data_IF_765554603591
#
_entry.id   IF_765554603591
#
_cell.length_a   1.000
_cell.length_b   1.000
_cell.length_c   1.000
_cell.angle_alpha   90.00
_cell.angle_beta   90.00
_cell.angle_gamma   90.00
#
_symmetry.space_group_name_H-M   'P 1'
#
loop_
_entity.id
_entity.type
_entity.pdbx_description
1 polymer ?
#
# COMPACT_ATOMS: atom_id res chain seq x y z
N UNK A 1 -70.82 -0.96 8.10
CA UNK A 1 -70.39 -1.81 9.63
C UNK A 1 -69.69 -3.17 9.34
N UNK A 2 -68.41 -3.27 9.70
CA UNK A 2 -67.79 -3.68 10.10
C UNK A 2 -66.81 -3.69 11.23
N UNK A 3 -66.63 -4.34 12.16
CA UNK A 3 -65.55 -3.84 13.42
C UNK A 3 -64.46 -4.92 13.50
N UNK A 4 -63.10 -4.08 13.51
CA UNK A 4 -61.82 -4.64 13.59
C UNK A 4 -61.96 -4.88 15.07
N UNK A 5 -61.48 -6.05 15.60
CA UNK A 5 -61.00 -6.57 16.41
C UNK A 5 -59.50 -6.85 16.27
N UNK A 6 -58.98 -6.40 17.65
CA UNK A 6 -56.90 -6.69 17.64
C UNK A 6 -57.06 -7.93 18.09
N UNK A 7 -55.85 -8.89 17.19
CA UNK A 7 -55.51 -9.89 17.33
C UNK A 7 -54.57 -9.89 18.47
N UNK A 8 -54.62 -11.05 19.96
CA UNK A 8 -53.61 -11.02 20.71
C UNK A 8 -52.80 -12.05 20.30
N UNK A 9 -50.97 -11.46 20.82
CA UNK A 9 -50.03 -12.17 20.29
C UNK A 9 -49.83 -13.19 21.28
N UNK A 10 -49.44 -14.45 21.12
CA UNK A 10 -49.69 -15.65 21.92
C UNK A 10 -48.61 -15.20 22.89
N UNK A 11 -48.47 -16.13 23.92
CA UNK A 11 -48.21 -16.03 24.90
C UNK A 11 -46.40 -16.73 25.55
N UNK A 12 -46.22 -17.92 23.74
CA UNK A 12 -45.39 -18.40 23.56
C UNK A 12 -43.94 -17.30 23.03
N UNK A 13 -44.70 -16.34 22.56
CA UNK A 13 -44.23 -15.15 21.78
C UNK A 13 -43.57 -14.16 22.44
N UNK A 14 -44.54 -13.93 23.33
CA UNK A 14 -43.67 -13.23 24.56
C UNK A 14 -42.61 -13.36 25.34
N UNK A 15 -42.41 -14.98 25.73
CA UNK A 15 -41.54 -15.51 26.26
C UNK A 15 -40.11 -15.54 25.59
N UNK A 16 -40.04 -15.62 23.85
CA UNK A 16 -39.35 -16.00 23.60
C UNK A 16 -38.82 -14.27 23.15
N UNK A 17 -39.46 -13.46 23.45
CA UNK A 17 -39.23 -12.07 23.02
C UNK A 17 -38.46 -11.89 24.76
N UNK A 18 -38.04 -12.20 25.62
CA UNK A 18 -38.25 -11.42 26.85
C UNK A 18 -36.63 -12.66 27.00
N UNK A 19 -36.32 -13.95 26.48
CA UNK A 19 -35.40 -14.29 26.29
C UNK A 19 -34.00 -13.74 25.68
N UNK A 20 -34.95 -13.05 24.47
CA UNK A 20 -33.73 -12.42 23.79
C UNK A 20 -33.10 -10.96 23.97
N UNK A 21 -34.16 -10.26 24.79
CA UNK A 21 -34.42 -9.01 25.29
C UNK A 21 -33.75 -8.91 26.30
N UNK A 22 -33.67 -9.78 27.07
CA UNK A 22 -32.73 -9.22 28.41
C UNK A 22 -30.97 -9.73 28.03
N UNK A 23 -30.59 -10.28 27.25
CA UNK A 23 -29.14 -10.88 27.09
C UNK A 23 -28.79 -9.63 26.06
N UNK A 24 -29.62 -9.15 25.62
CA UNK A 24 -29.24 -7.88 24.72
C UNK A 24 -28.75 -6.43 25.50
N UNK A 25 -29.91 -6.42 26.33
CA UNK A 25 -30.35 -5.11 27.73
C UNK A 25 -28.74 -5.56 28.63
N UNK A 26 -28.28 -6.67 29.03
CA UNK A 26 -27.04 -6.66 29.12
C UNK A 26 -25.75 -6.42 28.30
N UNK A 27 -25.77 -7.04 27.24
CA UNK A 27 -24.68 -6.56 26.01
C UNK A 27 -24.61 -4.87 25.87
N UNK A 28 -25.68 -4.08 25.74
CA UNK A 28 -25.95 -2.78 25.87
C UNK A 28 -25.13 -2.24 26.94
N UNK A 29 -25.57 -2.46 28.09
CA UNK A 29 -25.55 -1.54 29.53
C UNK A 29 -23.83 -2.33 29.77
N UNK A 30 -23.29 -3.19 29.38
CA UNK A 30 -21.82 -3.67 29.39
C UNK A 30 -20.99 -3.11 28.22
N UNK A 31 -21.56 -2.56 27.05
CA UNK A 31 -20.86 -1.74 26.07
C UNK A 31 -20.64 -0.23 27.01
N UNK A 32 -22.03 0.23 27.50
CA UNK A 32 -21.83 1.70 28.01
C UNK A 32 -21.13 1.52 29.00
N UNK A 33 -21.10 0.89 30.18
CA UNK A 33 -20.11 0.75 30.91
C UNK A 33 -18.56 0.63 30.57
N UNK A 34 -18.30 -0.12 29.69
CA UNK A 34 -16.99 -0.15 28.86
C UNK A 34 -16.63 1.04 28.33
N UNK A 35 -16.95 1.31 27.60
CA UNK A 35 -17.34 3.23 27.27
C UNK A 35 -16.93 4.13 28.32
N UNK A 36 -17.70 4.53 29.47
CA UNK A 36 -17.82 5.06 30.22
C UNK A 36 -16.44 4.58 31.15
N UNK A 37 -16.04 3.15 31.58
CA UNK A 37 -14.75 3.56 31.78
C UNK A 37 -13.31 3.34 31.08
N UNK A 38 -13.37 3.61 30.28
CA UNK A 38 -12.80 3.79 28.69
C UNK A 38 -12.36 5.40 29.01
N UNK A 39 -13.92 6.38 28.93
CA UNK A 39 -13.79 7.68 29.20
C UNK A 39 -13.53 8.36 30.09
N UNK A 40 -13.31 7.68 31.37
CA UNK A 40 -13.04 7.63 32.60
C UNK A 40 -11.03 8.10 32.61
N UNK A 41 -10.89 6.91 32.33
CA UNK A 41 -9.02 6.81 32.24
C UNK A 41 -8.81 7.71 31.44
N UNK A 42 -9.52 8.07 29.74
CA UNK A 42 -8.97 8.69 29.07
C UNK A 42 -9.35 10.32 29.30
N UNK A 43 -10.31 11.05 30.45
CA UNK A 43 -9.99 11.74 30.79
C UNK A 43 -9.07 12.34 31.84
N UNK A 44 -9.42 10.45 33.24
CA UNK A 44 -8.06 10.83 33.95
C UNK A 44 -6.49 11.17 33.25
N UNK A 45 -6.32 10.46 32.33
CA UNK A 45 -4.79 11.19 31.33
C UNK A 45 -5.13 12.30 30.84
N UNK A 46 -6.17 12.79 30.09
CA UNK A 46 -6.04 13.77 29.41
C UNK A 46 -6.21 15.02 31.06
N UNK A 47 -6.72 14.99 32.41
CA UNK A 47 -6.18 15.49 33.73
C UNK A 47 -4.81 15.82 33.78
N UNK A 48 -4.10 14.64 33.51
CA UNK A 48 -3.20 14.32 33.74
C UNK A 48 -1.85 15.19 33.09
N UNK A 49 -2.34 15.59 32.00
CA UNK A 49 -1.83 16.38 30.94
C UNK A 49 -2.89 18.35 31.11
N UNK A 50 -2.86 17.97 31.89
CA UNK A 50 -2.98 20.01 32.05
C UNK A 50 -1.72 20.61 31.41
N UNK A 51 -1.63 20.82 30.18
CA UNK A 51 -1.23 21.66 29.13
C UNK A 51 -1.34 23.17 30.11
N UNK A 52 -0.04 23.54 30.97
CA UNK A 52 0.14 24.36 31.44
C UNK A 52 0.79 25.45 29.69
N UNK A 53 -0.17 26.50 29.54
CA UNK A 53 0.10 27.21 28.64
C UNK A 53 1.35 27.69 28.49
N UNK A 54 2.52 27.39 28.90
CA UNK A 54 3.87 27.37 28.25
C UNK A 54 4.92 26.02 28.12
N UNK A 55 4.23 25.06 28.57
CA UNK A 55 5.11 23.90 28.34
C UNK A 55 4.77 23.00 26.42
N UNK A 56 5.37 22.79 25.71
CA UNK A 56 5.42 22.52 24.60
C UNK A 56 4.99 20.76 24.48
N UNK A 57 4.29 20.78 23.52
CA UNK A 57 3.54 19.39 23.25
C UNK A 57 4.51 17.94 23.82
N UNK A 58 4.29 17.53 25.58
CA UNK A 58 4.83 16.04 25.54
C UNK A 58 4.13 15.34 24.48
N UNK A 59 4.64 14.37 23.68
CA UNK A 59 4.53 13.17 23.20
C UNK A 59 4.65 12.10 24.22
N UNK A 60 3.73 11.01 24.31
CA UNK A 60 3.73 10.05 25.33
C UNK A 60 4.91 8.74 24.63
N UNK A 61 5.37 8.68 25.46
CA UNK A 61 6.18 7.44 25.02
C UNK A 61 5.59 5.92 25.28
N UNK A 62 4.99 5.84 24.89
CA UNK A 62 4.45 4.35 23.77
C UNK A 62 5.21 3.19 24.44
N UNK A 63 5.03 2.44 25.43
CA UNK A 63 5.93 0.87 25.23
C UNK A 63 4.61 0.04 24.02
N UNK A 64 5.69 -0.48 23.05
CA UNK A 64 5.21 -1.20 22.30
C UNK A 64 4.48 -2.46 22.52
N UNK A 65 4.46 -2.93 23.55
CA UNK A 65 4.18 -4.37 24.66
C UNK A 65 2.93 -4.44 26.01
N UNK A 66 2.71 -2.86 25.75
CA UNK A 66 1.57 -2.36 26.90
C UNK A 66 0.87 -3.35 27.55
N UNK A 67 0.52 -4.06 28.74
CA UNK A 67 -0.34 -4.95 28.96
C UNK A 67 -1.85 -5.23 28.06
N UNK A 68 -2.49 -3.14 28.37
CA UNK A 68 -3.99 -3.17 27.56
C UNK A 68 -3.80 -3.66 26.39
N UNK A 69 -3.03 -3.79 25.29
CA UNK A 69 -2.86 -4.14 24.17
C UNK A 69 -2.51 -5.51 23.24
N UNK A 70 -2.34 -6.10 24.57
CA UNK A 70 -1.87 -7.49 24.18
C UNK A 70 -2.66 -8.59 23.67
N UNK A 71 -3.87 -8.94 24.61
CA UNK A 71 -4.87 -9.36 24.35
C UNK A 71 -5.29 -9.05 22.87
N UNK A 72 -5.33 -7.83 22.09
CA UNK A 72 -5.54 -7.91 20.41
C UNK A 72 -4.70 -8.05 19.55
N UNK A 73 -3.77 -8.92 19.97
CA UNK A 73 -2.67 -9.09 19.11
C UNK A 73 -2.87 -10.28 18.70
N UNK A 74 -3.10 -10.68 17.43
CA UNK A 74 -3.04 -12.07 17.48
C UNK A 74 -1.90 -12.24 16.21
N UNK A 75 -0.92 -13.54 15.81
CA UNK A 75 -0.43 -13.73 15.10
C UNK A 75 -0.66 -14.11 14.07
N UNK A 76 -0.73 -13.26 13.00
CA UNK A 76 -1.06 -13.73 11.45
C UNK A 76 -0.67 -15.67 11.26
N UNK A 77 -1.61 -16.55 10.76
CA UNK A 77 -1.08 -17.48 9.95
C UNK A 77 0.07 -17.47 9.21
N UNK A 78 0.63 -17.89 8.52
CA UNK A 78 1.64 -17.67 7.62
C UNK A 78 1.09 -17.66 6.33
N UNK A 79 1.22 -16.84 5.07
CA UNK A 79 0.63 -16.53 3.75
C UNK A 79 0.84 -17.56 2.80
N UNK A 80 0.03 -18.54 2.69
CA UNK A 80 0.35 -19.70 1.69
C UNK A 80 -0.56 -19.55 0.22
N UNK A 81 -0.29 -19.29 -0.54
CA UNK A 81 -0.60 -18.88 -1.91
C UNK A 81 -0.38 -20.19 -2.62
N UNK A 82 -1.46 -20.37 -2.90
CA UNK A 82 -1.83 -21.69 -3.71
C UNK A 82 -1.36 -21.78 -5.09
N UNK A 83 -1.23 -22.93 -5.89
CA UNK A 83 -0.29 -23.01 -7.27
C UNK A 83 -1.86 -23.41 -8.00
N UNK A 84 -2.55 -22.37 -8.45
CA UNK A 84 -3.92 -22.77 -9.12
C UNK A 84 -3.40 -23.12 -10.41
N UNK A 85 -2.25 -22.49 -11.24
CA UNK A 85 -2.18 -22.85 -12.71
C UNK A 85 -0.49 -23.37 -12.77
N UNK A 86 0.10 -23.80 -13.71
CA UNK A 86 1.32 -23.80 -14.06
C UNK A 86 1.28 -22.76 -14.93
N UNK A 87 3.02 -22.65 -14.67
CA UNK A 87 3.63 -20.97 -14.94
C UNK A 87 4.24 -21.04 -16.44
N UNK A 88 3.35 -21.24 -17.36
CA UNK A 88 3.99 -21.80 -18.82
C UNK A 88 4.41 -20.70 -19.93
N UNK A 89 4.80 -19.68 -18.45
CA UNK A 89 5.79 -18.41 -19.47
C UNK A 89 6.20 -17.72 -17.84
N UNK A 90 7.30 -16.93 -18.55
CA UNK A 90 7.92 -15.76 -17.88
C UNK A 90 8.76 -14.79 -18.15
N UNK A 91 9.11 -13.61 -17.97
CA UNK A 91 9.85 -12.36 -18.18
C UNK A 91 11.33 -12.56 -17.77
N UNK A 92 11.53 -12.32 -19.14
CA UNK A 92 13.28 -12.42 -19.05
C UNK A 92 13.84 -10.87 -18.00
N UNK A 93 14.78 -10.24 -17.27
CA UNK A 93 15.55 -9.28 -17.05
C UNK A 93 16.01 -7.93 -18.31
N UNK A 94 15.46 -8.64 -19.33
CA UNK A 94 15.77 -7.77 -20.68
C UNK A 94 14.48 -7.46 -21.14
N UNK A 95 13.71 -8.09 -20.85
CA UNK A 95 12.42 -8.05 -21.22
C UNK A 95 11.29 -8.71 -22.08
N UNK A 96 12.00 -10.33 -22.22
CA UNK A 96 11.79 -11.18 -23.46
C UNK A 96 10.57 -11.67 -22.56
N UNK A 97 9.46 -12.17 -23.22
CA UNK A 97 8.57 -13.20 -22.63
C UNK A 97 9.06 -14.82 -22.86
N UNK A 98 9.54 -15.87 -22.62
CA UNK A 98 10.14 -17.15 -22.56
C UNK A 98 8.81 -17.84 -22.37
N UNK A 99 8.67 -19.37 -22.87
CA UNK A 99 8.11 -20.28 -22.22
C UNK A 99 8.76 -21.37 -21.52
N UNK A 100 7.89 -21.25 -20.33
CA UNK A 100 9.15 -22.81 -19.44
C UNK A 100 8.65 -23.95 -20.13
N UNK A 101 9.59 -24.43 -20.26
CA UNK A 101 9.56 -25.55 -20.94
C UNK A 101 9.21 -26.88 -19.71
N UNK A 102 10.01 -26.36 -18.50
CA UNK A 102 9.81 -27.59 -17.43
C UNK A 102 8.45 -27.24 -16.84
N UNK A 103 7.70 -25.96 -16.47
CA UNK A 103 6.38 -26.01 -16.60
C UNK A 103 5.19 -26.59 -17.69
N UNK A 104 5.47 -26.65 -18.48
CA UNK A 104 4.78 -27.07 -20.26
C UNK A 104 5.03 -28.63 -20.06
N UNK A 105 6.01 -29.34 -19.78
CA UNK A 105 6.33 -30.98 -19.91
C UNK A 105 5.13 -31.45 -18.47
N UNK A 106 5.48 -30.17 -17.19
CA UNK A 106 5.15 -30.90 -16.11
C UNK A 106 3.43 -31.24 -16.18
N UNK A 107 3.19 -29.95 -16.60
CA UNK A 107 1.45 -29.51 -17.32
C UNK A 107 0.98 -30.87 -18.33
N UNK A 108 1.41 -31.47 -18.78
CA UNK A 108 1.14 -32.76 -20.05
C UNK A 108 1.12 -32.04 -21.18
N UNK A 109 2.00 -30.79 -21.38
CA UNK A 109 1.56 -29.98 -22.70
C UNK A 109 2.98 -29.71 -23.30
N UNK A 110 3.16 -29.97 -24.89
CA UNK A 110 4.36 -29.59 -25.69
C UNK A 110 3.53 -27.85 -26.15
N UNK A 111 4.47 -27.17 -26.51
CA UNK A 111 4.26 -26.16 -26.76
C UNK A 111 3.85 -25.72 -28.59
N UNK A 112 3.96 -27.00 -28.91
CA UNK A 112 3.34 -27.43 -30.31
C UNK A 112 2.07 -27.68 -30.51
N UNK A 113 1.20 -27.81 -29.41
CA UNK A 113 -0.36 -28.43 -29.15
C UNK A 113 -1.00 -27.27 -28.63
N UNK A 114 -0.22 -26.44 -28.56
CA UNK A 114 -1.04 -24.84 -27.94
C UNK A 114 -0.93 -24.10 -29.16
N UNK A 115 -1.56 -22.89 -28.53
CA UNK A 115 -2.09 -21.57 -29.45
C UNK A 115 -1.48 -20.40 -28.15
N UNK A 116 -0.55 -19.86 -28.66
CA UNK A 116 -0.23 -18.73 -27.40
C UNK A 116 -0.52 -17.55 -28.18
N UNK A 117 -1.07 -16.38 -27.43
CA UNK A 117 -0.72 -15.42 -27.74
C UNK A 117 -0.80 -14.16 -26.82
N UNK A 118 -0.23 -13.10 -27.16
CA UNK A 118 -0.35 -11.86 -26.11
C UNK A 118 -0.50 -10.72 -26.71
N UNK A 119 -1.09 -9.44 -26.25
CA UNK A 119 -1.62 -8.24 -26.06
C UNK A 119 -1.33 -7.44 -24.96
N UNK A 120 -0.76 -6.24 -25.99
CA UNK A 120 -0.31 -5.31 -24.64
C UNK A 120 -1.65 -4.44 -24.37
N UNK A 121 -1.65 -3.83 -22.77
CA UNK A 121 -2.81 -3.11 -22.01
C UNK A 121 -2.26 -2.47 -21.36
N UNK A 122 -2.73 -0.80 -20.89
CA UNK A 122 -2.70 -0.15 -20.37
C UNK A 122 -3.69 0.80 -19.94
N UNK A 123 -3.50 2.10 -19.31
CA UNK A 123 -4.66 3.03 -18.85
C UNK A 123 -5.43 3.77 -20.46
N UNK A 124 -6.63 3.70 -19.97
CA UNK A 124 -7.26 4.58 -21.34
C UNK A 124 -7.26 6.26 -20.91
N UNK A 125 -7.60 6.90 -21.67
CA UNK A 125 -7.59 8.56 -21.13
C UNK A 125 -9.24 8.44 -20.75
N UNK A 126 -9.15 9.10 -19.55
CA UNK A 126 -10.41 9.50 -18.70
C UNK A 126 -10.87 8.82 -17.41
N UNK A 127 -11.55 7.73 -16.96
CA UNK A 127 -11.45 6.78 -15.94
C UNK A 127 -10.53 6.78 -15.18
N UNK A 128 -9.92 6.39 -14.32
CA UNK A 128 -9.30 5.82 -13.72
C UNK A 128 -8.91 4.52 -13.75
N UNK A 129 -10.40 3.35 -13.70
CA UNK A 129 -10.27 2.17 -14.04
C UNK A 129 -10.50 1.28 -15.00
N UNK A 130 -10.31 2.22 -16.58
CA UNK A 130 -10.70 1.96 -17.25
C UNK A 130 -9.20 1.40 -18.49
N UNK A 131 -9.27 0.23 -18.82
CA UNK A 131 -7.73 -0.31 -19.89
C UNK A 131 -8.47 -0.34 -21.23
N UNK A 132 -7.49 0.35 -21.88
CA UNK A 132 -7.46 0.63 -23.30
C UNK A 132 -6.42 -1.25 -23.71
N UNK A 133 -6.69 -1.73 -25.12
CA UNK A 133 -5.84 -3.10 -25.16
C UNK A 133 -6.03 -2.95 -26.36
N UNK A 134 -4.88 -3.30 -26.76
CA UNK A 134 -4.22 -3.58 -28.08
C UNK A 134 -4.96 -5.00 -28.86
N UNK A 135 -4.37 -5.32 -30.03
CA UNK A 135 -4.86 -6.52 -30.38
C UNK A 135 -4.31 -7.77 -29.80
N UNK A 136 -4.76 -9.17 -30.26
CA UNK A 136 -3.87 -9.87 -29.96
C UNK A 136 -3.05 -10.46 -30.69
N UNK A 137 -1.92 -11.03 -30.77
CA UNK A 137 -0.28 -11.20 -31.51
C UNK A 137 -0.12 -12.85 -31.16
N UNK A 138 0.52 -13.36 -31.79
CA UNK A 138 1.01 -14.60 -32.10
C UNK A 138 2.58 -14.56 -30.87
N UNK A 139 1.95 -15.44 -29.32
CA UNK A 139 3.64 -15.27 -29.04
C UNK A 139 5.03 -16.42 -29.15
N UNK A 140 5.89 -15.92 -29.56
CA UNK A 140 6.91 -17.04 -29.79
C UNK A 140 7.72 -16.81 -28.87
N UNK A 141 8.51 -17.78 -28.77
CA UNK A 141 9.83 -18.21 -27.51
C UNK A 141 10.94 -16.93 -27.84
N UNK A 142 10.82 -15.62 -26.81
CA UNK A 142 11.55 -14.60 -26.80
C UNK A 142 11.40 -13.67 -27.64
N UNK A 143 9.81 -13.22 -27.61
CA UNK A 143 9.19 -12.11 -27.60
C UNK A 143 9.23 -11.46 -26.95
N UNK A 144 9.37 -9.50 -27.42
CA UNK A 144 10.07 -9.09 -26.71
C UNK A 144 8.79 -8.01 -27.00
N UNK A 145 7.84 -7.84 -26.27
CA UNK A 145 6.71 -6.70 -26.33
C UNK A 145 6.89 -5.63 -26.18
N UNK A 146 6.46 -4.17 -26.92
CA UNK A 146 6.55 -2.92 -27.00
C UNK A 146 6.44 -1.86 -25.77
N UNK A 147 5.59 -2.55 -24.54
CA UNK A 147 4.61 -2.32 -23.76
C UNK A 147 4.71 -2.59 -22.53
N UNK A 148 4.78 -2.04 -21.20
CA UNK A 148 4.65 -2.54 -20.23
C UNK A 148 3.81 -3.29 -19.45
N UNK A 149 3.15 -3.50 -19.80
CA UNK A 149 2.00 -4.14 -19.34
C UNK A 149 0.96 -5.30 -20.42
N UNK A 150 1.40 -6.46 -20.33
CA UNK A 150 0.97 -7.86 -21.33
C UNK A 150 0.28 -8.77 -20.88
N UNK A 151 -0.86 -8.83 -21.43
CA UNK A 151 -1.47 -10.24 -21.38
C UNK A 151 -0.87 -11.58 -21.98
N UNK A 152 -1.07 -12.31 -21.37
CA UNK A 152 -0.45 -13.61 -22.38
C UNK A 152 -1.67 -14.78 -22.03
N UNK A 153 -2.13 -15.38 -23.17
CA UNK A 153 -3.28 -16.53 -23.42
C UNK A 153 -2.84 -17.56 -23.99
N UNK A 154 -2.68 -18.91 -23.37
CA UNK A 154 -2.45 -20.15 -24.13
C UNK A 154 -3.72 -21.10 -24.41
N UNK A 155 -3.87 -21.78 -25.96
CA UNK A 155 -5.25 -22.24 -25.72
C UNK A 155 -5.32 -23.74 -26.84
N UNK A 156 -5.55 -24.67 -26.16
CA UNK A 156 -5.31 -25.79 -27.27
C UNK A 156 -5.87 -25.51 -28.58
N UNK A 157 -5.30 -25.95 -29.26
CA UNK A 157 -5.61 -25.95 -31.23
C UNK A 157 -7.02 -26.66 -31.12
N UNK A 158 -7.42 -27.56 -30.74
CA UNK A 158 -8.86 -27.72 -31.05
C UNK A 158 -9.44 -29.17 -29.48
N UNK A 159 -10.47 -28.59 -28.96
CA UNK A 159 -11.55 -27.43 -28.99
C UNK A 159 -10.64 -26.20 -28.61
N UNK A 160 -10.93 -25.41 -29.06
CA UNK A 160 -9.72 -23.78 -28.31
C UNK A 160 -10.36 -23.30 -27.33
N UNK A 161 -9.65 -23.91 -26.21
CA UNK A 161 -10.14 -23.82 -24.94
C UNK A 161 -8.99 -23.08 -24.27
N UNK A 162 -8.69 -22.06 -23.43
CA UNK A 162 -8.11 -21.21 -22.94
C UNK A 162 -7.50 -22.19 -21.90
N UNK A 163 -6.43 -22.42 -21.45
CA UNK A 163 -5.79 -23.34 -20.58
C UNK A 163 -4.77 -22.65 -19.43
N UNK A 164 -4.36 -21.64 -20.00
CA UNK A 164 -3.43 -20.43 -19.17
C UNK A 164 -3.74 -19.17 -19.81
N UNK A 165 -3.44 -18.31 -18.60
CA UNK A 165 -3.56 -17.07 -18.67
C UNK A 165 -2.75 -16.07 -17.52
N UNK A 166 -1.93 -15.53 -18.26
CA UNK A 166 -0.77 -14.79 -17.12
C UNK A 166 -0.96 -13.32 -17.51
N UNK A 167 0.02 -12.35 -16.61
CA UNK A 167 -0.25 -10.80 -16.83
C UNK A 167 1.66 -10.35 -16.61
N UNK A 168 2.43 -10.08 -17.31
CA UNK A 168 3.89 -9.54 -16.94
C UNK A 168 3.55 -7.50 -17.28
N UNK A 169 4.74 -7.89 -16.06
CA UNK A 169 4.77 -6.14 -16.21
C UNK A 169 5.85 -6.15 -16.04
N UNK A 170 6.94 -5.06 -17.48
CA UNK A 170 7.93 -4.95 -17.72
C UNK A 170 8.22 -3.03 -17.10
N UNK A 171 9.34 -2.67 -17.22
CA UNK A 171 9.68 -1.27 -16.91
C UNK A 171 10.33 -1.24 -18.94
N UNK A 172 9.60 -0.26 -19.28
CA UNK A 172 10.33 0.55 -20.68
C UNK A 172 10.95 2.06 -19.86
N UNK A 173 11.97 2.34 -20.35
CA UNK A 173 12.61 3.60 -20.46
C UNK A 173 12.43 4.73 -21.28
N UNK A 174 11.81 5.72 -20.40
CA UNK A 174 11.46 6.76 -21.18
C UNK A 174 12.31 7.72 -22.17
N UNK A 175 12.33 7.81 -23.31
CA UNK A 175 13.45 8.32 -23.87
C UNK A 175 13.85 9.89 -23.53
N UNK A 176 12.86 10.59 -23.48
CA UNK A 176 13.09 11.96 -23.07
C UNK A 176 13.64 12.37 -22.27
N UNK A 177 13.68 11.03 -21.08
CA UNK A 177 13.80 11.42 -19.57
C UNK A 177 15.54 10.77 -19.50
N UNK A 178 15.86 9.62 -20.08
CA UNK A 178 17.20 9.11 -20.46
C UNK A 178 18.07 10.41 -20.95
N UNK A 179 17.36 11.20 -22.20
CA UNK A 179 18.14 12.05 -23.20
C UNK A 179 18.34 13.19 -22.38
N UNK A 180 17.60 13.83 -21.57
CA UNK A 180 17.42 15.04 -20.73
C UNK A 180 18.94 14.48 -19.73
N UNK A 181 18.78 13.39 -18.97
CA UNK A 181 20.24 13.35 -17.75
C UNK A 181 21.18 13.10 -18.31
N UNK A 182 21.50 12.57 -19.98
CA UNK A 182 22.93 12.05 -20.43
C UNK A 182 23.47 13.90 -20.13
N UNK A 183 23.30 14.70 -19.78
CA UNK A 183 24.14 16.34 -19.74
C UNK A 183 23.55 16.67 -18.43
N UNK A 184 23.17 15.55 -17.10
CA UNK A 184 22.50 16.73 -16.35
C UNK A 184 23.83 15.91 -15.20
N UNK A 185 24.23 16.63 -13.99
CA UNK A 185 24.79 15.63 -12.92
C UNK A 185 23.80 14.21 -11.83
N UNK A 186 24.64 13.45 -11.84
CA UNK A 186 24.36 12.37 -11.28
C UNK A 186 23.35 12.79 -9.89
N UNK A 187 21.87 12.66 -9.57
CA UNK A 187 20.89 12.66 -8.53
C UNK A 187 20.63 11.86 -7.88
N UNK A 188 20.29 11.89 -6.37
CA UNK A 188 19.71 10.66 -5.89
C UNK A 188 18.44 11.00 -6.05
N UNK A 189 18.07 9.09 -5.96
CA UNK A 189 16.84 8.89 -6.14
C UNK A 189 16.14 9.34 -4.80
N UNK A 190 14.13 9.38 -5.00
CA UNK A 190 13.30 9.72 -3.81
C UNK A 190 12.52 8.65 -4.02
N UNK A 191 12.68 7.63 -2.82
CA UNK A 191 12.25 6.33 -2.81
C UNK A 191 11.06 6.63 -1.22
N UNK A 192 9.54 6.48 -1.38
CA UNK A 192 8.47 6.66 -0.58
C UNK A 192 7.95 5.47 -0.78
N UNK A 193 8.03 4.77 0.48
CA UNK A 193 7.71 3.13 0.62
C UNK A 193 6.55 3.22 1.65
N UNK A 194 5.11 3.08 1.75
CA UNK A 194 4.38 3.33 2.42
C UNK A 194 3.70 1.80 3.20
N UNK A 195 3.52 1.52 3.96
CA UNK A 195 2.57 0.82 4.30
C UNK A 195 1.75 1.67 5.01
N UNK A 196 0.31 1.26 4.42
CA UNK A 196 -1.14 1.74 5.11
C UNK A 196 -1.06 1.21 6.65
N UNK A 197 -1.64 1.95 8.08
CA UNK A 197 -2.08 1.84 9.31
C UNK A 197 -1.03 1.19 10.11
N UNK A 198 -0.06 1.41 9.54
CA UNK A 198 1.26 0.93 10.81
C UNK A 198 1.96 2.35 11.42
N UNK A 199 1.39 2.03 12.93
CA UNK A 199 2.26 3.05 14.80
C UNK A 199 3.39 2.17 13.90
N UNK A 200 4.10 3.29 15.10
CA UNK A 200 5.40 3.26 14.95
C UNK A 200 5.74 1.65 16.51
N UNK A 201 4.72 2.05 16.81
CA UNK A 201 4.58 0.63 18.10
C UNK A 201 4.28 -0.28 17.22
N UNK A 202 3.33 -0.39 16.33
CA UNK A 202 2.88 -1.98 15.50
C UNK A 202 4.13 -2.45 14.59
N UNK A 203 4.90 -1.63 14.59
CA UNK A 203 5.96 -1.61 13.23
C UNK A 203 6.94 -2.52 14.28
N UNK A 204 7.52 -1.61 15.26
CA UNK A 204 8.36 -2.94 16.10
C UNK A 204 8.03 -4.42 16.35
N UNK A 205 6.19 -4.14 16.79
CA UNK A 205 5.75 -5.83 16.66
C UNK A 205 5.87 -6.34 16.02
N UNK A 206 5.61 -6.00 14.45
CA UNK A 206 4.90 -6.89 13.52
C UNK A 206 6.31 -7.13 12.00
N UNK A 207 7.18 -6.03 12.36
CA UNK A 207 8.13 -5.61 11.41
C UNK A 207 9.22 -5.68 11.67
N UNK A 208 9.93 -6.39 12.64
CA UNK A 208 11.48 -6.69 13.09
C UNK A 208 12.32 -6.67 12.32
N UNK A 209 12.33 -8.17 11.34
CA UNK A 209 13.31 -7.40 10.72
C UNK A 209 13.45 -6.68 9.83
N UNK A 210 12.74 -5.52 8.85
CA UNK A 210 12.57 -4.48 8.19
C UNK A 210 13.42 -3.72 8.93
N UNK A 211 12.40 -3.60 9.99
CA UNK A 211 13.22 -2.52 11.31
C UNK A 211 14.57 -2.39 11.77
N UNK A 212 15.15 -3.64 11.50
CA UNK A 212 16.78 -3.90 11.41
C UNK A 212 17.11 -3.81 10.14
N UNK A 213 16.51 -3.86 8.68
CA UNK A 213 17.40 -3.68 7.62
C UNK A 213 17.73 -1.80 7.67
N UNK A 214 16.29 -1.40 8.21
CA UNK A 214 16.50 0.15 7.99
C UNK A 214 17.76 0.78 9.33
N UNK A 215 17.66 0.28 9.73
CA UNK A 215 18.46 0.67 11.12
C UNK A 215 20.48 0.56 10.91
N UNK A 216 20.21 -0.98 10.86
CA UNK A 216 21.64 -1.91 10.29
C UNK A 216 22.21 -1.19 9.20
N UNK A 217 21.03 -1.54 7.95
CA UNK A 217 21.20 -1.71 6.72
C UNK A 217 21.67 -0.44 6.00
N UNK A 218 20.87 0.73 6.53
CA UNK A 218 20.22 2.16 5.60
C UNK A 218 21.14 2.88 6.60
N UNK A 219 21.44 2.78 8.07
CA UNK A 219 21.55 3.89 9.30
C UNK A 219 20.44 4.64 9.72
N UNK A 220 19.00 4.23 8.72
CA UNK A 220 17.86 5.11 8.78
C UNK A 220 17.72 5.71 10.04
N UNK A 221 17.28 7.03 10.15
CA UNK A 221 17.00 8.04 11.45
C UNK A 221 15.20 7.67 11.65
N UNK A 222 15.03 7.14 12.93
CA UNK A 222 13.44 6.82 12.86
C UNK A 222 12.95 7.70 13.90
N UNK A 223 11.63 8.41 13.22
CA UNK A 223 10.84 9.85 14.28
C UNK A 223 9.93 8.86 15.27
N UNK A 224 10.62 8.92 15.89
CA UNK A 224 9.39 8.21 17.39
C UNK A 224 7.87 9.34 17.61
N UNK A 225 8.19 10.57 17.10
CA UNK A 225 7.15 11.78 17.44
C UNK A 225 6.59 11.89 16.36
N UNK A 226 6.93 10.98 14.83
CA UNK A 226 6.09 11.52 14.17
C UNK A 226 4.40 11.37 13.75
N UNK A 227 3.93 12.35 13.50
CA UNK A 227 2.26 12.67 13.98
C UNK A 227 1.51 12.74 12.57
N UNK A 228 0.45 12.53 12.34
CA UNK A 228 -0.50 12.47 11.24
C UNK A 228 -1.32 13.81 11.15
N UNK A 229 -1.10 14.33 9.95
CA UNK A 229 -2.01 15.25 10.07
C UNK A 229 -3.86 15.39 10.04
N UNK A 230 -4.10 14.41 9.48
CA UNK A 230 -6.06 14.24 9.53
C UNK A 230 -6.60 12.65 10.04
N UNK A 231 -7.41 12.86 9.68
CA UNK A 231 -8.07 11.12 9.91
C UNK A 231 -7.32 10.12 9.48
N UNK A 232 -8.11 9.92 7.92
CA UNK A 232 -7.36 8.68 7.13
C UNK A 232 -6.31 8.93 6.16
N UNK A 233 -6.12 7.81 5.31
CA UNK A 233 -4.86 8.01 4.52
C UNK A 233 -5.14 9.23 3.28
N UNK A 234 -5.95 9.32 2.75
CA UNK A 234 -6.48 10.71 1.54
C UNK A 234 -6.13 11.82 2.00
N UNK A 235 -5.93 12.34 3.69
CA UNK A 235 -6.02 13.51 3.53
C UNK A 235 -4.40 13.72 4.19
N UNK A 236 -3.70 12.62 4.94
CA UNK A 236 -2.53 12.65 5.35
C UNK A 236 -1.55 12.61 3.88
N UNK A 237 -1.79 11.61 2.49
CA UNK A 237 -0.95 11.64 1.48
C UNK A 237 -1.45 13.00 0.70
N UNK A 238 -2.10 13.36 1.04
CA UNK A 238 -2.39 14.90 0.28
C UNK A 238 -1.26 15.78 1.21
N UNK A 239 -1.59 16.00 2.17
CA UNK A 239 -0.58 16.81 2.96
C UNK A 239 1.03 16.80 2.55
N UNK A 240 1.13 14.91 2.69
CA UNK A 240 2.99 14.85 2.42
C UNK A 240 3.16 14.93 0.88
N UNK A 241 2.05 15.04 0.24
CA UNK A 241 2.33 14.96 -1.40
C UNK A 241 1.97 16.80 -2.35
N UNK A 242 1.25 17.32 -1.12
CA UNK A 242 1.21 18.65 -1.74
C UNK A 242 1.50 19.44 -1.02
N UNK A 243 2.05 19.33 0.44
CA UNK A 243 2.00 20.31 1.57
C UNK A 243 1.07 21.58 1.63
N UNK A 244 -0.57 20.65 1.04
CA UNK A 244 -1.48 21.41 1.31
C UNK A 244 -2.18 20.70 2.20
N UNK A 245 -3.33 21.57 3.00
CA UNK A 245 -4.29 20.47 3.89
C UNK A 245 -5.39 20.45 3.10
N UNK A 246 -6.36 19.28 3.51
CA UNK A 246 -7.73 18.80 3.23
C UNK A 246 -8.05 18.59 4.29
N UNK A 247 -9.76 18.34 4.18
CA UNK A 247 -10.73 17.32 5.41
C UNK A 247 -9.85 17.32 7.31
N UNK A 248 -8.87 18.26 7.11
CA UNK A 248 -8.04 18.63 8.71
C UNK A 248 -9.09 19.35 9.68
N UNK A 249 -9.56 18.29 10.50
CA UNK A 249 -10.00 18.76 11.61
C UNK A 249 -9.98 20.14 12.53
N UNK A 250 -10.26 21.25 12.35
CA UNK A 250 -10.67 22.73 13.03
C UNK A 250 -9.47 23.45 12.07
N UNK A 251 -9.41 23.38 10.88
CA UNK A 251 -8.72 24.05 9.68
C UNK A 251 -9.85 23.73 8.56
N UNK A 252 -9.72 25.03 7.68
CA UNK A 252 -10.11 25.47 6.02
C UNK A 252 -8.94 24.27 5.32
N UNK A 253 -9.46 23.25 4.36
CA UNK A 253 -8.95 22.85 3.06
C UNK A 253 -8.72 24.26 2.75
N UNK A 254 -7.28 23.78 1.89
CA UNK A 254 -6.53 24.63 1.12
C UNK A 254 -6.42 24.01 -0.29
N UNK A 255 -7.07 22.88 -0.74
CA UNK A 255 -7.41 22.18 -1.80
C UNK A 255 -8.99 21.73 -2.02
N UNK A 256 -9.58 21.96 -3.06
CA UNK A 256 -10.93 21.51 -2.88
C UNK A 256 -11.12 19.98 -2.36
N UNK A 257 -12.25 19.92 -1.15
CA UNK A 257 -12.79 18.74 -0.44
C UNK A 257 -14.14 18.02 -0.97
N UNK A 258 -14.38 18.38 -1.56
CA UNK A 258 -15.09 17.66 -2.41
C UNK A 258 -14.84 16.84 -3.35
N UNK A 259 -14.33 15.27 -3.46
CA UNK A 259 -13.89 14.44 -4.31
C UNK A 259 -14.60 13.71 -5.38
N UNK A 260 -16.23 13.88 -5.16
CA UNK A 260 -17.12 13.53 -6.00
C UNK A 260 -17.27 13.91 -7.09
N UNK A 261 -17.06 12.82 -8.34
CA UNK A 261 -16.39 13.32 -9.96
C UNK A 261 -15.49 13.76 -9.83
N UNK A 262 -14.26 14.24 -8.89
CA UNK A 262 -12.92 14.80 -8.89
C UNK A 262 -11.96 14.12 -9.93
N UNK A 263 -10.94 15.15 -10.18
CA UNK A 263 -9.71 14.59 -10.74
C UNK A 263 -8.85 15.19 -10.53
N UNK A 264 -7.83 14.90 -10.00
CA UNK A 264 -6.36 14.76 -9.23
C UNK A 264 -5.21 15.55 -10.36
N UNK A 265 -5.54 15.64 -12.15
CA UNK A 265 -4.50 15.96 -12.73
C UNK A 265 -3.79 17.29 -12.78
N UNK A 266 -4.70 17.70 -12.02
CA UNK A 266 -4.36 19.71 -11.84
C UNK A 266 -3.59 19.87 -9.85
N UNK A 267 -3.87 18.74 -9.61
CA UNK A 267 -3.08 19.39 -8.16
C UNK A 267 -1.53 19.15 -8.13
N UNK A 268 -1.24 20.03 -7.36
CA UNK A 268 0.09 20.64 -6.78
C UNK A 268 1.00 19.33 -6.42
N UNK A 269 1.10 17.64 -6.81
CA UNK A 269 1.44 16.61 -6.17
C UNK A 269 2.91 16.99 -6.83
N UNK A 270 3.59 16.39 -5.76
CA UNK A 270 5.33 16.51 -5.76
C UNK A 270 5.93 15.76 -6.97
N UNK A 271 5.12 14.72 -7.47
CA UNK A 271 5.69 14.08 -8.78
C UNK A 271 5.83 14.79 -9.96
N UNK A 272 5.15 16.04 -9.95
CA UNK A 272 4.86 16.57 -10.91
C UNK A 272 6.28 17.66 -11.37
N UNK A 273 6.68 18.16 -9.62
CA UNK A 273 8.04 18.90 -9.85
C UNK A 273 8.96 18.03 -10.13
N UNK A 274 9.35 16.65 -9.68
CA UNK A 274 10.03 15.83 -10.12
C UNK A 274 10.26 15.68 -11.56
N UNK A 275 9.31 15.59 -12.16
CA UNK A 275 9.10 14.94 -13.60
C UNK A 275 9.61 16.32 -14.78
N UNK A 276 9.25 17.61 -14.12
CA UNK A 276 9.87 19.06 -14.45
C UNK A 276 11.47 18.63 -14.35
N UNK A 277 12.03 18.12 -13.11
CA UNK A 277 13.57 17.98 -13.07
C UNK A 277 13.81 16.72 -13.85
N UNK A 278 13.40 15.99 -14.39
CA UNK A 278 13.37 14.73 -15.21
C UNK A 278 13.66 13.58 -14.33
N UNK A 279 13.21 13.69 -13.69
CA UNK A 279 13.44 12.30 -12.79
C UNK A 279 12.15 11.28 -13.71
N UNK A 280 12.66 10.34 -13.38
CA UNK A 280 11.81 9.13 -13.68
C UNK A 280 10.13 8.64 -12.39
N UNK A 281 9.36 9.35 -13.23
CA UNK A 281 8.12 8.98 -11.70
C UNK A 281 7.59 8.05 -12.01
N UNK A 282 7.48 6.89 -10.61
CA UNK A 282 6.87 6.15 -10.33
C UNK A 282 5.35 6.46 -9.21
N UNK A 283 4.66 6.03 -9.78
CA UNK A 283 3.28 5.59 -8.49
C UNK A 283 2.53 3.84 -8.77
N UNK A 284 2.38 3.31 -7.64
CA UNK A 284 2.36 1.98 -7.29
C UNK A 284 0.97 1.76 -5.93
N UNK A 285 0.29 1.50 -6.05
CA UNK A 285 -0.50 0.86 -4.73
C UNK A 285 -1.91 -0.12 -4.70
N UNK A 286 -1.30 -0.89 -3.94
CA UNK A 286 -2.66 -2.11 -4.57
C UNK A 286 -3.82 -2.12 -3.51
N UNK A 287 -4.38 -2.84 -3.65
CA UNK A 287 -5.92 -2.77 -2.92
C UNK A 287 -6.75 -1.69 -3.86
N UNK A 288 -6.98 -1.61 -5.49
CA UNK A 288 -7.41 -1.05 -5.68
C UNK A 288 -8.85 -0.36 -5.73
N UNK A 289 -9.99 -0.62 -4.96
CA UNK A 289 -11.12 -0.28 -4.46
C UNK A 289 -10.83 1.07 -3.79
N UNK A 290 -9.77 0.93 -2.98
CA UNK A 290 -9.35 1.52 -1.62
C UNK A 290 -8.27 2.71 -2.32
N UNK A 291 -7.87 2.51 -3.26
CA UNK A 291 -6.71 3.32 -3.59
C UNK A 291 -6.82 5.17 -3.04
N UNK A 292 -5.72 5.66 -2.62
CA UNK A 292 -6.43 7.09 -2.37
C UNK A 292 -6.73 7.95 -3.58
N UNK A 293 -6.45 8.04 -4.57
CA UNK A 293 -7.30 9.08 -5.39
C UNK A 293 -8.21 8.50 -6.33
N UNK A 294 -8.31 7.37 -6.14
CA UNK A 294 -9.52 6.18 -6.87
C UNK A 294 -10.78 6.57 -5.68
N UNK A 295 -10.60 6.13 -4.61
CA UNK A 295 -11.54 5.99 -3.68
C UNK A 295 -12.23 7.16 -3.84
N UNK A 296 -13.94 7.23 -3.78
CA UNK A 296 -14.97 8.25 -3.74
C UNK A 296 -14.66 9.44 -4.96
N UNK A 297 -14.09 8.84 -5.73
CA UNK A 297 -13.58 10.02 -6.90
C UNK A 297 -13.58 9.37 -8.01
N UNK A 298 -12.70 9.88 -9.71
CA UNK A 298 -12.62 9.83 -10.39
C UNK A 298 -11.51 9.42 -11.06
N UNK A 299 -10.20 9.52 -10.16
CA UNK A 299 -8.71 9.67 -10.36
C UNK A 299 -8.58 10.47 -10.92
N UNK A 300 -7.14 9.87 -11.96
CA UNK A 300 -6.22 10.85 -12.99
C UNK A 300 -7.19 10.17 -14.49
N UNK A 301 -7.36 11.45 -14.95
CA UNK A 301 -7.83 11.56 -16.56
C UNK A 301 -6.48 10.96 -17.32
N UNK A 302 -5.11 11.32 -17.00
CA UNK A 302 -4.15 10.73 -17.78
C UNK A 302 -3.24 9.84 -16.69
N UNK A 303 -2.15 9.31 -17.36
CA UNK A 303 -1.15 8.71 -16.07
C UNK A 303 -0.58 9.95 -15.01
N UNK A 304 -1.02 9.81 -14.26
CA UNK A 304 0.24 11.26 -13.45
C UNK A 304 1.41 11.13 -13.17
N UNK A 305 1.81 9.54 -13.43
CA UNK A 305 3.74 9.78 -13.73
C UNK A 305 4.43 8.60 -14.79
N UNK A 306 5.32 8.76 -15.38
CA UNK A 306 5.60 8.31 -16.50
C UNK A 306 5.49 6.38 -16.25
N UNK A 307 5.51 5.75 -14.86
CA UNK A 307 5.33 4.32 -14.83
C UNK A 307 4.08 4.33 -13.38
N UNK A 308 3.24 4.20 -14.30
CA UNK A 308 1.90 3.80 -13.19
C UNK A 308 1.18 2.80 -13.18
N UNK A 309 1.29 1.81 -12.22
CA UNK A 309 1.14 0.21 -11.92
C UNK A 309 -0.49 0.05 -11.90
N UNK A 310 -1.14 1.04 -11.58
CA UNK A 310 -2.72 1.29 -11.32
C UNK A 310 -2.95 -0.11 -12.66
N UNK A 311 -3.18 0.21 -13.78
CA UNK A 311 -3.50 -0.67 -15.00
C UNK A 311 -3.32 -1.94 -14.81
N UNK A 312 -2.24 -2.35 -14.47
CA UNK A 312 -1.63 -3.47 -14.03
C UNK A 312 -2.41 -4.43 -12.85
N UNK A 313 -2.89 -3.52 -11.77
CA UNK A 313 -3.89 -4.09 -10.80
C UNK A 313 -5.03 -3.91 -11.32
N UNK A 314 -5.72 -3.17 -11.68
CA UNK A 314 -6.83 -3.34 -12.29
C UNK A 314 -7.09 -4.47 -13.67
N UNK A 315 -6.19 -4.49 -14.22
CA UNK A 315 -6.61 -6.20 -15.28
C UNK A 315 -6.22 -7.64 -13.99
N UNK A 316 -4.99 -7.23 -13.13
CA UNK A 316 -5.60 -8.67 -12.30
C UNK A 316 -6.54 -9.18 -11.37
N UNK A 317 -7.16 -7.64 -10.91
CA UNK A 317 -8.64 -8.11 -10.42
C UNK A 317 -9.45 -8.39 -11.39
N UNK A 318 -9.74 -8.64 -12.62
CA UNK A 318 -10.29 -8.74 -13.62
C UNK A 318 -10.21 -10.62 -13.80
N UNK A 319 -8.67 -11.15 -13.86
CA UNK A 319 -8.27 -12.33 -13.52
C UNK A 319 -8.95 -13.12 -13.04
N UNK A 320 -9.54 -14.23 -13.75
CA UNK A 320 -9.81 -15.73 -13.03
C UNK A 320 -8.72 -16.01 -12.14
N UNK A 321 -7.53 -15.91 -12.44
CA UNK A 321 -6.30 -16.36 -11.06
C UNK A 321 -6.41 -15.93 -10.13
N UNK A 322 -6.78 -14.27 -10.13
CA UNK A 322 -6.69 -13.41 -8.81
C UNK A 322 -8.02 -14.08 -8.02
N UNK A 323 -9.56 -13.87 -9.09
CA UNK A 323 -10.40 -14.59 -8.02
C UNK A 323 -10.69 -16.13 -7.29
N UNK A 324 -9.93 -16.64 -7.82
CA UNK A 324 -9.87 -17.82 -6.79
C UNK A 324 -8.50 -18.44 -6.66
N UNK A 325 -7.70 -17.05 -5.96
CA UNK A 325 -6.11 -16.82 -5.20
C UNK A 325 -7.04 -16.95 -4.03
N UNK A 326 -6.36 -17.79 -2.74
CA UNK A 326 -6.28 -17.19 -1.39
C UNK A 326 -5.82 -15.81 -1.26
N UNK A 327 -6.93 -15.17 -0.37
CA UNK A 327 -6.33 -13.67 -0.23
C UNK A 327 -4.95 -13.02 0.23
N UNK A 328 -4.66 -11.81 -0.57
CA UNK A 328 -3.44 -11.51 -0.36
C UNK A 328 -2.45 -12.41 -1.34
N UNK A 329 -2.91 -12.97 -2.41
CA UNK A 329 -2.12 -13.70 -3.42
C UNK A 329 -2.91 -13.39 -4.74
N UNK A 330 -1.99 -13.24 -5.44
CA UNK A 330 -2.08 -13.96 -6.83
C UNK A 330 -1.41 -14.82 -7.66
N UNK A 331 -1.81 -15.57 -7.93
CA UNK A 331 -1.68 -16.65 -7.92
C UNK A 331 -1.22 -17.91 -6.83
N UNK A 332 0.06 -18.14 -7.16
CA UNK A 332 0.83 -19.19 -6.57
C UNK A 332 1.92 -17.88 -5.54
N UNK A 333 1.84 -16.47 -5.69
CA UNK A 333 2.66 -15.64 -5.13
C UNK A 333 1.99 -14.61 -4.39
N UNK A 334 2.23 -14.24 -3.32
CA UNK A 334 2.07 -12.75 -2.20
C UNK A 334 1.75 -12.23 -3.40
N UNK A 335 0.96 -10.62 -3.24
CA UNK A 335 -0.06 -9.53 -4.12
C UNK A 335 1.34 -8.87 -3.80
N UNK A 336 2.02 -8.44 -2.25
CA UNK A 336 2.66 -7.18 -2.03
C UNK A 336 3.80 -7.75 -3.17
N UNK A 337 4.12 -9.09 -3.29
CA UNK A 337 5.45 -8.90 -4.25
C UNK A 337 5.48 -8.73 -5.42
N UNK A 338 4.44 -8.76 -6.10
CA UNK A 338 4.09 -8.62 -8.05
C UNK A 338 4.52 -6.77 -7.48
N UNK A 339 3.94 -5.95 -6.92
CA UNK A 339 4.24 -4.55 -6.95
C UNK A 339 5.44 -3.74 -6.22
N UNK A 340 6.30 -4.83 -5.76
CA UNK A 340 7.53 -4.56 -5.17
C UNK A 340 8.46 -4.91 -6.35
N UNK A 341 8.34 -6.21 -7.12
CA UNK A 341 8.91 -6.43 -8.38
C UNK A 341 8.86 -5.37 -9.60
N UNK A 342 8.30 -4.62 -9.67
CA UNK A 342 7.66 -3.67 -10.44
C UNK A 342 8.87 -2.26 -10.07
N UNK A 343 9.07 -2.15 -8.73
CA UNK A 343 9.60 -1.00 -8.27
C UNK A 343 11.34 -1.45 -8.30
N UNK A 344 11.60 -2.51 -7.87
CA UNK A 344 12.58 -3.31 -8.31
C UNK A 344 13.25 -3.26 -9.69
N UNK A 345 12.72 -3.51 -10.84
CA UNK A 345 12.82 -3.62 -11.92
C UNK A 345 12.67 -2.16 -12.36
N UNK A 346 12.00 -1.15 -11.76
CA UNK A 346 12.38 0.30 -12.15
C UNK A 346 13.71 0.88 -11.80
N UNK A 347 14.08 0.73 -10.84
CA UNK A 347 15.40 0.82 -9.86
C UNK A 347 16.37 0.45 -10.80
N UNK A 348 16.42 -0.71 -11.37
CA UNK A 348 17.14 -1.34 -11.99
C UNK A 348 17.49 -0.89 -13.50
N UNK A 349 16.52 -0.55 -13.97
CA UNK A 349 16.36 -0.29 -15.25
C UNK A 349 17.31 1.23 -15.22
N UNK A 350 16.96 2.35 -14.44
CA UNK A 350 17.05 3.67 -14.47
C UNK A 350 18.27 4.12 -13.41
N UNK A 351 18.92 3.17 -13.08
CA UNK A 351 20.23 3.24 -12.01
C UNK A 351 21.40 3.84 -12.62
N UNK A 352 21.88 3.54 -13.86
CA UNK A 352 23.02 4.53 -14.67
C UNK A 352 22.12 5.59 -15.79
N UNK A 353 20.59 6.07 -15.67
CA UNK A 353 19.82 6.36 -16.70
C UNK A 353 19.26 7.63 -16.16
N UNK A 354 18.43 7.63 -15.44
CA UNK A 354 18.68 9.37 -14.66
C UNK A 354 17.52 8.53 -13.08
N UNK A 355 17.72 9.63 -12.41
CA UNK A 355 17.09 9.65 -11.18
C UNK A 355 15.72 9.08 -11.10
N UNK A 356 15.21 8.45 -10.09
CA UNK A 356 14.02 8.15 -9.94
C UNK A 356 13.19 8.83 -9.15
N UNK A 357 11.85 9.36 -9.10
CA UNK A 357 11.19 9.70 -7.70
C UNK A 357 10.07 8.45 -7.93
N UNK A 358 9.89 7.37 -6.38
CA UNK A 358 8.99 6.59 -6.39
C UNK A 358 7.97 6.78 -5.49
N UNK A 359 6.49 6.71 -5.57
CA UNK A 359 5.93 6.63 -4.68
C UNK A 359 5.01 4.71 -4.60
N UNK A 360 5.69 4.16 -3.53
CA UNK A 360 5.40 2.50 -3.91
C UNK A 360 4.62 2.80 -2.14
N UNK A 361 2.85 2.14 -2.35
CA UNK A 361 1.92 1.97 -1.45
C UNK A 361 1.38 0.79 -1.73
N UNK A 362 1.77 0.35 -0.04
CA UNK A 362 1.30 -1.30 0.46
C UNK A 362 -0.05 -1.14 0.99
N UNK A 363 -0.95 -1.13 0.39
CA UNK A 363 -2.82 -0.89 1.38
C UNK A 363 -3.34 -1.93 2.21
N UNK A 364 -2.95 -3.53 0.91
CA UNK A 364 -3.89 -4.62 1.30
C UNK A 364 -3.07 -5.55 2.68
N UNK A 365 -1.82 -5.39 2.90
CA UNK A 365 -1.43 -5.93 4.15
C UNK A 365 -1.91 -5.11 5.55
N UNK A 366 -1.97 -3.79 5.41
CA UNK A 366 -2.13 -2.91 6.46
C UNK A 366 -3.88 -2.96 7.00
N UNK A 367 -3.83 -2.37 5.53
CA UNK A 367 -5.99 -2.52 5.67
C UNK A 367 -7.12 -3.17 6.57
N UNK A 368 -6.91 -3.78 6.90
CA UNK A 368 -8.40 -4.66 7.90
C UNK A 368 -7.84 -5.04 8.84
N UNK A 369 -6.83 -5.59 8.91
CA UNK A 369 -6.05 -5.99 10.59
C UNK A 369 -4.42 -5.93 10.53
N UNK A 370 -4.46 -5.22 12.22
CA UNK A 370 -3.11 -4.78 12.08
C UNK A 370 -2.20 -5.97 12.22
N UNK A 371 -2.35 -6.94 12.01
CA UNK A 371 -1.64 -8.35 12.41
C UNK A 371 -1.14 -8.91 11.00
N UNK A 372 -2.30 -8.50 10.24
CA UNK A 372 -1.58 -9.17 8.84
C UNK A 372 -0.27 -8.61 8.18
N UNK A 373 0.24 -7.42 8.57
CA UNK A 373 1.24 -6.97 7.81
C UNK A 373 3.03 -7.32 8.32
N UNK A 374 2.68 -7.77 9.53
CA UNK A 374 3.74 -8.82 9.90
C UNK A 374 4.03 -10.51 8.43
N UNK A 375 2.65 -10.35 7.86
CA UNK A 375 3.27 -11.29 6.32
C UNK A 375 4.39 -10.59 5.28
N UNK A 376 4.09 -9.60 5.52
CA UNK A 376 5.26 -8.81 4.81
C UNK A 376 6.79 -8.97 5.36
N UNK A 377 6.99 -8.70 6.72
CA UNK A 377 8.20 -8.43 7.27
C UNK A 377 9.37 -9.01 6.84
N UNK A 378 9.03 -10.30 6.25
CA UNK A 378 10.74 -11.37 5.94
C UNK A 378 10.90 -10.85 3.95
N UNK A 379 9.86 -10.54 3.71
CA UNK A 379 9.73 -10.18 2.08
C UNK A 379 10.32 -8.83 2.01
N UNK A 380 9.44 -7.74 2.45
CA UNK A 380 9.82 -6.56 2.83
C UNK A 380 11.37 -6.30 3.28
N UNK A 381 12.22 -6.42 4.23
CA UNK A 381 13.72 -6.88 4.52
C UNK A 381 14.41 -7.44 3.46
N UNK A 382 14.34 -8.58 2.93
CA UNK A 382 14.97 -8.92 1.69
C UNK A 382 14.95 -8.25 0.56
N UNK A 383 13.68 -7.14 -0.02
CA UNK A 383 13.29 -6.60 -0.87
C UNK A 383 14.85 -5.15 -0.58
N UNK A 384 15.05 -4.72 0.80
CA UNK A 384 15.65 -3.44 1.00
C UNK A 384 17.17 -3.74 0.93
N UNK A 385 16.88 -5.28 1.79
CA UNK A 385 19.04 -5.61 1.84
C UNK A 385 18.84 -6.09 -0.03
N UNK A 386 18.00 -6.62 -0.63
CA UNK A 386 18.79 -6.84 -2.03
C UNK A 386 18.98 -5.47 -3.04
N UNK A 387 18.16 -4.23 -2.50
CA UNK A 387 18.27 -3.14 -2.55
C UNK A 387 19.67 -1.79 -2.52
N UNK A 388 20.08 -2.61 -1.45
CA UNK A 388 20.96 -1.91 -0.67
C UNK A 388 22.26 -0.87 -1.63
N UNK A 389 23.37 -1.99 -2.64
CA UNK A 389 23.67 -1.15 -3.40
C UNK A 389 23.08 -0.28 -4.61
N UNK A 390 21.77 0.15 -4.92
CA UNK A 390 20.93 0.45 -5.59
C UNK A 390 20.53 2.06 -4.81
N UNK A 391 20.17 1.96 -3.42
CA UNK A 391 19.40 2.88 -2.96
C UNK A 391 20.50 3.30 -1.51
N UNK A 392 21.86 3.15 -1.63
CA UNK A 392 23.12 3.54 -0.44
C UNK A 392 22.81 4.83 -1.12
N UNK A 393 22.83 5.42 -2.19
CA UNK A 393 22.98 7.55 -2.48
C UNK A 393 21.67 7.94 -2.97
N UNK A 394 20.61 7.53 -2.29
CA UNK A 394 19.29 7.38 -2.81
C UNK A 394 19.07 8.01 -0.97
N UNK A 395 17.73 8.74 -1.45
CA UNK A 395 16.84 9.33 -0.20
C UNK A 395 15.66 8.26 0.17
N UNK A 396 15.77 7.53 1.15
CA UNK A 396 14.36 6.53 0.94
C UNK A 396 13.47 6.77 2.43
N UNK A 397 12.43 7.52 1.97
CA UNK A 397 11.50 7.50 3.47
C UNK A 397 10.52 6.40 3.65
N UNK A 398 10.58 5.68 4.69
CA UNK A 398 9.87 4.51 4.85
C UNK A 398 9.07 4.77 5.87
N UNK A 399 7.45 4.70 5.73
CA UNK A 399 6.88 5.60 6.55
C UNK A 399 5.08 4.47 6.05
N UNK A 400 4.18 5.35 7.45
CA UNK A 400 2.85 4.89 7.56
C UNK A 400 2.18 6.45 7.29
N UNK A 401 1.12 6.47 6.61
CA UNK A 401 0.10 7.64 6.44
C UNK A 401 -0.85 7.81 8.53
N UNK A 402 -0.89 6.64 8.90
CA UNK A 402 -1.60 6.56 9.72
C UNK A 402 -1.22 5.23 11.07
N UNK A 403 -1.76 5.03 12.08
CA UNK A 403 -1.71 3.89 12.92
C UNK A 403 -2.70 3.04 12.18
N UNK A 404 -3.34 1.95 13.11
CA UNK A 404 -4.57 1.27 13.16
C UNK A 404 -5.35 1.85 13.14
N UNK A 405 -6.40 2.24 12.44
CA UNK A 405 -7.66 2.48 12.39
C UNK A 405 -8.67 1.89 12.79
N UNK A 406 -8.73 0.76 12.44
CA UNK A 406 -9.67 -0.54 13.09
C UNK A 406 -9.68 -1.18 14.21
N UNK A 407 -10.22 -2.98 14.46
CA UNK A 407 -9.98 -3.11 15.69
C UNK A 407 -10.31 -2.53 17.49
N UNK A 408 -10.45 -3.69 17.96
CA UNK A 408 -10.49 -3.57 19.10
C UNK A 408 -9.38 -2.72 20.14
N UNK A 409 -8.53 -2.30 19.35
CA UNK A 409 -7.33 -2.15 20.22
C UNK A 409 -7.77 -0.54 20.11
N UNK A 410 -8.73 0.00 19.35
CA UNK A 410 -8.72 1.36 19.65
C UNK A 410 -10.02 1.95 20.93
N UNK A 411 -10.43 0.67 21.55
CA UNK A 411 -10.93 0.99 22.92
C UNK A 411 -9.88 1.56 23.66
N UNK A 412 -8.76 1.07 24.36
CA UNK A 412 -7.57 1.29 24.60
C UNK A 412 -7.00 2.38 24.32
N UNK A 413 -6.43 3.75 25.36
CA UNK A 413 -5.66 4.51 25.59
C UNK A 413 -4.70 4.40 24.21
N UNK A 414 -3.93 3.26 24.24
CA UNK A 414 -2.58 2.96 23.80
C UNK A 414 -3.26 2.96 22.24
N UNK A 415 -4.04 2.39 21.94
CA UNK A 415 -4.75 1.77 20.24
C UNK A 415 -5.34 3.35 19.69
N UNK A 416 -5.79 3.75 20.71
CA UNK A 416 -5.69 5.62 20.10
C UNK A 416 -4.34 6.53 19.85
N UNK A 417 -3.39 6.13 20.53
CA UNK A 417 -2.38 7.51 20.42
C UNK A 417 -1.75 6.79 19.80
N UNK A 418 -1.35 5.37 19.32
CA UNK A 418 -0.70 4.66 18.35
C UNK A 418 -1.42 4.78 17.03
N UNK A 419 -2.52 5.12 16.73
CA UNK A 419 -3.34 5.64 15.61
C UNK A 419 -3.18 6.84 15.40
N UNK A 420 -2.40 7.60 16.23
CA UNK A 420 -1.97 9.18 15.90
C UNK A 420 -0.65 9.06 15.77
N UNK A 421 0.45 8.17 15.71
CA UNK A 421 1.54 7.79 16.00
C UNK A 421 2.37 6.82 14.78
N UNK A 422 2.33 7.14 13.47
CA UNK A 422 2.53 6.27 12.30
C UNK A 422 4.03 6.45 12.26
N UNK A 423 4.69 5.31 11.94
CA UNK A 423 5.85 4.97 11.70
C UNK A 423 5.83 5.82 10.59
N UNK A 424 7.45 6.32 11.16
CA UNK A 424 8.18 7.18 9.77
C UNK A 424 10.10 6.92 9.95
N UNK A 425 10.35 6.64 9.08
CA UNK A 425 12.40 6.76 8.65
C UNK A 425 12.12 7.13 7.67
N UNK A 426 13.86 7.86 7.77
CA UNK A 426 14.28 8.11 6.47
C UNK A 426 15.95 8.39 6.57
N UNK A 427 16.18 7.32 5.39
CA UNK A 427 17.73 7.26 4.53
C UNK A 427 18.35 8.12 4.19
N UNK A 428 18.98 9.18 4.47
CA UNK A 428 19.49 9.83 3.54
C UNK A 428 21.23 9.85 3.12
N UNK A 429 21.29 10.02 2.08
CA UNK A 429 22.71 9.60 1.65
C UNK A 429 23.93 9.78 2.44
N UNK A 430 25.28 8.76 2.71
CA UNK A 430 25.86 9.09 3.43
C UNK A 430 26.72 10.26 3.18
N UNK A 431 27.43 10.71 2.05
CA UNK A 431 27.96 11.79 1.63
C UNK A 431 27.25 12.96 1.79
N UNK A 432 25.79 12.90 2.13
CA UNK A 432 24.92 14.60 2.52
C UNK A 432 25.06 14.40 3.89
N UNK A 433 24.46 12.79 3.96
CA UNK A 433 24.88 13.00 6.22
C UNK A 433 25.97 13.95 6.43
N UNK A 434 27.49 13.50 5.75
CA UNK A 434 28.28 14.08 6.33
C UNK A 434 28.82 15.29 5.89
N UNK A 435 28.74 15.81 4.99
CA UNK A 435 28.67 16.97 3.94
C UNK A 435 27.46 18.39 5.26
N UNK A 436 26.74 17.63 4.80
CA UNK A 436 25.54 19.11 5.73
C UNK A 436 25.20 18.33 7.13
N UNK A 437 25.74 18.97 8.25
CA UNK A 437 25.83 18.87 9.58
C UNK A 437 24.72 19.34 10.07
N UNK A 438 23.96 20.60 9.64
CA UNK A 438 22.94 21.31 10.19
C UNK A 438 21.97 20.46 9.95
N UNK A 439 21.64 19.83 8.44
CA UNK A 439 20.19 18.90 8.22
C UNK A 439 20.82 17.26 9.16
N UNK A 440 21.74 17.09 9.53
CA UNK A 440 22.16 15.82 10.72
C UNK A 440 21.40 16.30 11.75
N UNK A 441 22.03 17.47 12.31
CA UNK A 441 21.37 17.72 13.34
C UNK A 441 20.22 18.18 13.73
N UNK A 442 19.39 18.26 12.66
CA UNK A 442 17.68 18.80 12.42
C UNK A 442 17.30 17.13 12.68
N UNK A 443 17.94 15.62 11.93
CA UNK A 443 16.83 14.70 11.94
C UNK A 443 17.41 14.32 13.14
N UNK A 444 18.21 13.76 14.21
CA UNK A 444 18.74 13.91 15.69
C UNK A 444 17.73 14.47 16.48
N UNK A 445 17.55 15.70 16.16
CA UNK A 445 16.45 16.69 16.87
C UNK A 445 15.47 16.00 17.00
N UNK A 446 14.37 16.13 15.64
CA UNK A 446 13.18 15.74 15.36
C UNK A 446 13.05 14.19 15.65
N UNK A 447 14.30 13.24 15.63
CA UNK A 447 13.44 11.81 15.66
C UNK A 447 13.55 11.48 17.47
N UNK A 448 13.20 12.84 18.05
CA UNK A 448 13.70 12.05 19.82
C UNK A 448 11.92 12.63 19.91
N UNK A 449 11.45 11.89 20.77
CA UNK A 449 10.39 12.47 21.54
C UNK A 449 10.77 13.14 22.90
N UNK A 450 10.55 14.73 23.20
CA UNK A 450 11.05 15.17 24.57
C UNK A 450 9.70 15.35 25.57
#
# INVERSE_FOLDING_TARGET
MRNYQPLSVPRKTRFYALLLAVPLTFFVIFQQLSYSKSHELYNALLMRTELSENEACKLPNIDPWDETILPFFRKADPLNCKRLQPELTYLTPQGLILFNTTELQTAGYEITSLQCSYRCFGKELGGDDTLQYGSWTELENGTRPECEFVEVDCRKKFPPLSIYTNLHARVIPKKEIVDKNKRLPKRPNVILFVLDSVSEASWRRSLPKTLNVLLEGYKSTVFRGFNKVADNSFPNAVAFLTGKRVMTPGHSSELPDDMSKSYFDDWPLIWNDYTKEGYATFYAEDLIKYNLFYYLSNGFKGKPVNHYFRPFWVRIYETFVYRRSTPMCFGNKPSHLVQMDYLKSLLNVYKEKAPVFALHWLTELGHDWSSQVALGDADIARFFEGLKEVLRESYVFVFSDHGHRFDQIRQTVVGRLEERLPFFSVHVPEGEMERNKELRGILQRNSKVS
#
